data_IF_781907099942
#
_entry.id   IF_781907099942
#
_cell.length_a   1.000
_cell.length_b   1.000
_cell.length_c   1.000
_cell.angle_alpha   90.00
_cell.angle_beta   90.00
_cell.angle_gamma   90.00
#
_symmetry.space_group_name_H-M   'P 1'
#
loop_
_entity.id
_entity.type
_entity.pdbx_description
1 polymer ?
#
# COMPACT_ATOMS: atom_id res chain seq x y z
N UNK A 1 -31.61 -13.32 -57.21
CA UNK A 1 -31.45 -13.63 -55.14
C UNK A 1 -31.05 -12.72 -54.79
N UNK A 2 -31.73 -12.05 -53.49
CA UNK A 2 -31.63 -10.84 -52.77
C UNK A 2 -31.01 -11.24 -51.07
N UNK A 3 -29.82 -11.12 -51.09
CA UNK A 3 -29.07 -11.29 -49.73
C UNK A 3 -29.36 -10.25 -49.20
N UNK A 4 -29.93 -10.26 -47.85
CA UNK A 4 -30.43 -9.62 -46.67
C UNK A 4 -29.06 -9.86 -45.50
N UNK A 5 -27.92 -8.87 -45.35
CA UNK A 5 -27.08 -8.59 -44.64
C UNK A 5 -27.64 -8.71 -43.34
N UNK A 6 -27.56 -9.26 -42.17
CA UNK A 6 -28.15 -9.12 -41.26
C UNK A 6 -26.89 -8.43 -40.18
N UNK A 7 -26.99 -7.57 -40.13
CA UNK A 7 -25.92 -6.76 -39.21
C UNK A 7 -26.10 -6.75 -37.84
N UNK A 8 -25.35 -8.22 -37.19
CA UNK A 8 -25.33 -8.51 -35.33
C UNK A 8 -25.06 -7.52 -34.66
N UNK A 9 -25.54 -6.35 -34.26
CA UNK A 9 -25.07 -5.11 -33.74
C UNK A 9 -24.87 -5.39 -32.18
N UNK A 10 -23.59 -6.14 -31.98
CA UNK A 10 -23.26 -6.88 -30.32
C UNK A 10 -23.16 -5.31 -29.65
N UNK A 11 -23.81 -4.96 -28.87
CA UNK A 11 -24.22 -3.86 -27.89
C UNK A 11 -23.24 -4.53 -26.98
N UNK A 12 -21.95 -3.98 -26.62
CA UNK A 12 -21.28 -4.34 -25.55
C UNK A 12 -21.40 -3.32 -24.68
N UNK A 13 -22.36 -3.99 -23.28
CA UNK A 13 -22.51 -2.94 -22.37
C UNK A 13 -21.31 -3.26 -21.73
N UNK A 14 -20.50 -2.41 -21.92
CA UNK A 14 -19.58 -2.24 -21.18
C UNK A 14 -19.99 -1.10 -20.03
N UNK A 15 -20.61 -2.58 -18.94
CA UNK A 15 -20.62 -2.32 -17.00
C UNK A 15 -19.08 -1.22 -16.64
N UNK A 16 -19.54 0.31 -16.99
CA UNK A 16 -17.79 0.68 -15.84
C UNK A 16 -18.05 0.51 -14.93
N UNK A 17 -17.42 -0.55 -14.65
CA UNK A 17 -17.26 -1.05 -13.14
C UNK A 17 -16.28 -0.28 -12.92
N UNK A 18 -16.92 0.74 -12.01
CA UNK A 18 -16.07 2.00 -11.55
C UNK A 18 -14.97 1.18 -10.35
N UNK A 19 -14.00 1.06 -10.87
CA UNK A 19 -12.93 0.91 -9.93
C UNK A 19 -12.59 2.00 -9.16
N UNK A 20 -13.48 2.63 -8.50
CA UNK A 20 -13.22 3.13 -7.33
C UNK A 20 -12.10 2.84 -6.44
N UNK A 21 -11.50 3.85 -6.16
CA UNK A 21 -10.48 3.33 -5.17
C UNK A 21 -10.29 2.63 -4.05
N UNK A 22 -9.66 1.57 -4.18
CA UNK A 22 -10.07 0.33 -3.49
C UNK A 22 -9.43 0.81 -2.18
N UNK A 23 -10.37 0.45 -0.78
CA UNK A 23 -10.01 0.42 0.54
C UNK A 23 -10.42 2.52 1.07
N UNK A 24 -11.37 2.99 -0.28
CA UNK A 24 -11.73 4.41 0.09
C UNK A 24 -12.66 4.15 1.12
N UNK A 25 -12.62 5.02 2.43
CA UNK A 25 -13.59 4.98 3.38
C UNK A 25 -14.83 5.82 3.32
N UNK A 26 -16.04 5.35 3.58
CA UNK A 26 -17.62 6.10 2.96
C UNK A 26 -18.23 6.78 4.41
N UNK A 27 -18.64 8.09 3.96
CA UNK A 27 -18.22 9.01 5.30
C UNK A 27 -19.41 9.92 4.53
N UNK A 28 -20.07 11.22 5.69
CA UNK A 28 -21.22 12.39 5.02
C UNK A 28 -19.30 13.26 5.10
N UNK A 29 -20.27 14.25 4.05
CA UNK A 29 -19.28 15.26 3.54
C UNK A 29 -19.50 16.27 4.77
N UNK A 30 -18.23 16.46 4.96
CA UNK A 30 -17.98 17.44 7.18
C UNK A 30 -18.34 18.68 6.75
N UNK A 31 -18.32 19.65 5.60
CA UNK A 31 -18.41 20.65 5.32
C UNK A 31 -20.35 20.74 4.97
N UNK A 32 -20.98 19.60 4.85
CA UNK A 32 -22.41 19.54 5.12
C UNK A 32 -22.68 18.98 6.64
N UNK A 33 -22.23 17.88 7.19
CA UNK A 33 -22.29 17.75 8.31
C UNK A 33 -21.44 18.54 9.33
N UNK A 34 -20.62 19.54 9.05
CA UNK A 34 -20.48 20.23 10.12
C UNK A 34 -19.23 19.54 11.10
N UNK A 35 -18.92 18.40 10.94
CA UNK A 35 -17.97 17.66 11.74
C UNK A 35 -17.32 16.51 10.86
N UNK A 36 -16.25 16.03 11.30
CA UNK A 36 -15.26 14.97 10.79
C UNK A 36 -16.01 13.65 11.84
N UNK A 37 -15.80 12.79 10.93
CA UNK A 37 -16.67 11.50 11.32
C UNK A 37 -15.77 10.54 11.83
N UNK A 38 -15.06 9.69 12.55
CA UNK A 38 -14.26 8.18 12.10
C UNK A 38 -14.23 7.63 10.95
N UNK A 39 -12.79 8.17 10.60
CA UNK A 39 -12.77 7.66 8.91
C UNK A 39 -11.19 7.20 8.22
N UNK A 40 -10.70 6.10 9.47
CA UNK A 40 -9.95 5.62 8.96
C UNK A 40 -9.45 4.94 7.98
N UNK A 41 -8.82 5.50 7.10
CA UNK A 41 -8.22 4.62 5.90
C UNK A 41 -6.68 3.92 5.85
N UNK A 42 -6.70 2.86 5.26
CA UNK A 42 -6.04 1.70 5.49
C UNK A 42 -5.22 1.49 4.22
N UNK A 43 -3.65 1.34 4.66
CA UNK A 43 -3.33 1.34 3.06
C UNK A 43 -2.21 -0.32 3.46
N UNK A 44 -2.37 -1.82 3.03
CA UNK A 44 -1.34 -2.45 3.09
C UNK A 44 -0.97 -3.79 2.43
N UNK A 45 0.16 -3.40 3.15
CA UNK A 45 1.33 -4.20 2.76
C UNK A 45 1.71 -6.00 2.92
N UNK A 46 0.39 -6.24 2.19
CA UNK A 46 0.06 -7.44 2.07
C UNK A 46 0.83 -8.71 2.05
N UNK A 47 1.76 -8.52 0.71
CA UNK A 47 2.85 -9.31 0.05
C UNK A 47 4.08 -9.16 0.62
N UNK A 48 4.11 -8.46 1.10
CA UNK A 48 5.49 -8.22 1.57
C UNK A 48 5.43 -8.90 3.30
N UNK A 49 3.90 -8.91 3.75
CA UNK A 49 3.94 -9.43 4.66
C UNK A 49 3.94 -11.06 4.66
N UNK A 50 3.33 -11.40 3.56
CA UNK A 50 3.07 -13.21 2.80
C UNK A 50 4.70 -13.47 2.57
N UNK A 51 5.19 -12.94 2.27
CA UNK A 51 6.76 -12.90 1.50
C UNK A 51 7.78 -13.23 2.45
N UNK A 52 7.24 -12.30 3.76
CA UNK A 52 8.29 -12.59 4.65
C UNK A 52 7.82 -13.45 5.73
N UNK A 53 6.72 -14.20 5.70
CA UNK A 53 5.99 -15.11 6.81
C UNK A 53 5.88 -14.20 8.22
N UNK A 54 5.52 -12.47 8.10
CA UNK A 54 5.09 -11.66 9.08
C UNK A 54 3.66 -11.75 9.77
N UNK A 55 3.22 -11.36 10.54
CA UNK A 55 2.04 -11.45 11.14
C UNK A 55 0.88 -10.28 10.25
N UNK A 56 0.07 -10.92 10.03
CA UNK A 56 -0.85 -10.26 9.30
C UNK A 56 -1.18 -8.50 10.16
N UNK A 57 -1.61 -7.75 9.14
CA UNK A 57 -1.12 -6.40 9.45
C UNK A 57 -0.07 -5.82 10.20
N UNK A 58 0.94 -6.48 10.43
CA UNK A 58 2.14 -5.46 10.66
C UNK A 58 2.68 -4.55 10.41
N UNK A 59 2.15 -4.48 8.59
CA UNK A 59 3.18 -3.67 7.95
C UNK A 59 1.55 -2.94 7.87
N UNK A 60 0.66 -2.64 8.29
CA UNK A 60 -0.91 -1.39 7.58
C UNK A 60 -0.26 0.13 8.17
N UNK A 61 -0.49 0.97 7.42
CA UNK A 61 -0.12 2.08 7.35
C UNK A 61 -1.85 2.79 7.06
N UNK A 62 -1.80 3.96 8.31
CA UNK A 62 -3.04 4.31 8.16
C UNK A 62 -3.40 6.23 8.52
N UNK A 63 -4.69 6.56 7.68
CA UNK A 63 -4.17 7.71 7.84
C UNK A 63 -6.10 8.34 8.05
N UNK A 64 -6.35 9.58 8.95
CA UNK A 64 -7.18 10.08 8.99
C UNK A 64 -7.78 11.13 8.69
N UNK A 65 -8.72 11.66 7.85
CA UNK A 65 -8.89 13.43 7.87
C UNK A 65 -9.69 13.63 9.37
N UNK A 66 -8.62 14.99 9.56
CA UNK A 66 -8.83 15.33 11.20
C UNK A 66 -9.83 16.44 11.55
N UNK A 67 -9.73 17.41 10.23
CA UNK A 67 -10.77 18.58 10.08
C UNK A 67 -10.47 18.70 8.62
N UNK A 68 -11.87 19.13 8.07
CA UNK A 68 -12.47 19.63 6.88
C UNK A 68 -12.83 21.20 7.04
N UNK A 69 -12.45 22.11 6.02
CA UNK A 69 -13.47 23.35 6.54
C UNK A 69 -12.93 23.98 5.46
N UNK A 70 -13.83 25.19 4.79
CA UNK A 70 -14.13 26.10 4.17
C UNK A 70 -12.35 26.21 3.17
N UNK A 71 -11.08 26.23 4.21
CA UNK A 71 -10.08 26.52 4.02
C UNK A 71 -8.99 25.51 3.65
N UNK A 72 -8.68 24.94 4.83
CA UNK A 72 -8.37 23.59 4.62
C UNK A 72 -8.62 22.43 5.38
N UNK A 73 -7.96 21.46 4.69
CA UNK A 73 -8.42 19.88 4.82
C UNK A 73 -6.45 19.13 5.66
N UNK A 74 -7.32 18.55 6.70
CA UNK A 74 -5.67 18.15 7.51
C UNK A 74 -5.96 16.93 7.53
N UNK A 75 -4.95 16.09 7.64
CA UNK A 75 -5.21 14.40 8.15
C UNK A 75 -3.96 14.08 9.28
N UNK A 76 -4.40 13.11 9.75
CA UNK A 76 -3.09 12.43 10.66
C UNK A 76 -2.99 11.15 10.43
N UNK A 77 -1.80 11.05 10.13
CA UNK A 77 -1.05 9.77 9.51
C UNK A 77 -0.52 8.89 10.42
N UNK A 78 -0.35 7.82 10.14
CA UNK A 78 0.69 6.22 10.94
C UNK A 78 1.14 5.59 9.83
N UNK A 79 2.50 5.41 9.72
CA UNK A 79 3.10 5.02 8.97
C UNK A 79 3.60 3.66 9.65
N UNK A 80 3.92 2.27 8.90
CA UNK A 80 4.52 1.30 9.32
C UNK A 80 5.17 0.83 7.87
N UNK A 81 6.63 0.37 8.08
CA UNK A 81 7.51 -0.23 7.41
C UNK A 81 8.90 -1.10 7.86
N UNK A 82 9.27 -1.66 7.22
CA UNK A 82 10.55 -2.48 7.49
C UNK A 82 11.42 -1.72 7.09
N UNK A 83 12.42 -1.39 8.48
CA UNK A 83 13.65 -1.55 8.68
C UNK A 83 14.57 -2.65 7.89
N UNK A 84 15.24 -3.23 6.84
CA UNK A 84 16.11 -4.11 6.45
C UNK A 84 17.53 -3.84 6.39
N UNK A 85 18.45 -4.51 7.34
CA UNK A 85 19.97 -4.27 7.09
C UNK A 85 20.28 -4.39 5.77
N UNK A 86 20.71 -3.48 5.47
CA UNK A 86 21.21 -3.14 3.84
C UNK A 86 20.80 -2.48 2.94
N UNK A 87 19.36 -1.92 3.02
CA UNK A 87 18.02 -1.66 2.25
C UNK A 87 18.77 -0.31 1.79
N UNK A 88 19.22 0.35 2.61
CA UNK A 88 19.79 2.31 1.94
C UNK A 88 20.76 2.24 1.09
N UNK A 89 20.92 0.80 0.47
CA UNK A 89 21.96 0.71 -0.95
C UNK A 89 21.10 0.61 -1.93
N UNK A 90 20.10 -0.05 -2.25
CA UNK A 90 19.32 0.13 -3.41
C UNK A 90 18.29 0.47 -3.85
N UNK A 91 18.06 1.70 -2.78
CA UNK A 91 16.97 2.84 -3.32
C UNK A 91 15.89 2.25 -2.77
N UNK A 92 15.72 0.97 -1.56
CA UNK A 92 14.79 0.27 -0.95
C UNK A 92 14.82 1.22 0.17
N UNK A 93 15.39 2.52 0.44
CA UNK A 93 15.02 3.57 1.99
C UNK A 93 13.62 3.70 1.65
N UNK A 94 13.22 2.69 2.11
CA UNK A 94 11.34 2.67 2.55
C UNK A 94 11.31 3.69 3.26
N UNK A 95 10.26 4.35 3.45
CA UNK A 95 9.23 5.53 4.27
C UNK A 95 10.37 6.39 4.84
N UNK A 96 11.12 7.11 4.56
CA UNK A 96 12.00 8.29 5.74
C UNK A 96 10.22 9.17 5.52
N UNK A 97 10.02 9.41 6.70
CA UNK A 97 8.96 10.26 6.71
C UNK A 97 9.47 11.78 6.04
N UNK A 98 10.69 12.11 6.22
CA UNK A 98 11.04 13.45 5.79
C UNK A 98 11.20 13.38 4.59
N UNK A 99 11.19 12.49 3.90
CA UNK A 99 11.27 12.32 2.47
C UNK A 99 10.15 12.09 1.53
N UNK A 100 9.09 12.15 2.03
CA UNK A 100 7.76 11.75 1.79
C UNK A 100 6.78 13.00 0.75
N UNK A 101 6.86 13.19 0.27
CA UNK A 101 5.91 14.29 -0.52
C UNK A 101 4.36 14.26 -0.14
N UNK A 102 3.71 14.70 0.09
CA UNK A 102 2.00 14.77 0.06
C UNK A 102 1.06 15.12 -0.63
N UNK A 103 0.64 14.66 -1.18
CA UNK A 103 0.06 15.48 -2.36
C UNK A 103 -1.82 15.06 -2.12
N UNK A 104 -2.62 15.58 -2.28
CA UNK A 104 -3.75 15.98 -2.21
C UNK A 104 -4.72 15.63 -3.74
N UNK A 105 -5.36 14.75 -4.37
CA UNK A 105 -6.27 14.70 -5.26
C UNK A 105 -7.33 15.16 -4.71
N UNK A 106 -8.81 15.84 -5.45
CA UNK A 106 -10.20 16.09 -5.29
C UNK A 106 -10.69 14.84 -6.24
N UNK A 107 -11.41 14.46 -5.87
CA UNK A 107 -12.58 13.35 -6.81
C UNK A 107 -13.72 14.45 -7.45
N UNK A 108 -13.70 14.61 -9.07
CA UNK A 108 -14.76 15.30 -9.55
C UNK A 108 -13.99 16.37 -9.97
N UNK A 109 -12.48 16.94 -9.52
CA UNK A 109 -12.62 18.20 -10.08
C UNK A 109 -11.04 17.36 -10.89
N UNK A 110 -10.49 18.10 -11.52
CA UNK A 110 -9.25 17.84 -12.34
C UNK A 110 -8.23 18.98 -11.23
N UNK A 111 -8.01 18.76 -10.28
CA UNK A 111 -7.43 19.70 -9.27
C UNK A 111 -6.56 19.13 -8.25
N UNK A 112 -5.64 19.17 -8.25
CA UNK A 112 -4.20 18.26 -7.12
C UNK A 112 -3.63 19.65 -6.12
N UNK A 113 -3.49 19.26 -5.32
CA UNK A 113 -2.96 20.37 -4.05
C UNK A 113 -1.52 19.42 -3.89
N UNK A 114 -0.58 19.87 -4.62
CA UNK A 114 1.02 18.96 -4.50
C UNK A 114 1.70 19.44 -3.36
N UNK A 115 1.40 20.83 -2.66
CA UNK A 115 1.93 21.30 -1.79
C UNK A 115 1.61 21.32 -0.26
N UNK A 116 1.46 20.71 0.80
CA UNK A 116 0.95 20.86 2.20
C UNK A 116 1.67 22.27 2.69
N UNK A 117 0.39 22.77 3.49
CA UNK A 117 0.43 23.98 4.15
C UNK A 117 1.33 23.63 5.50
N UNK A 118 1.30 21.98 6.24
CA UNK A 118 1.94 22.14 7.24
C UNK A 118 2.30 20.87 7.53
N UNK A 119 3.33 20.46 8.32
CA UNK A 119 3.68 19.02 8.06
C UNK A 119 4.31 19.20 9.75
N UNK A 120 3.79 18.89 10.48
CA UNK A 120 3.87 18.28 12.12
C UNK A 120 4.24 16.59 11.45
N UNK A 121 5.82 15.53 12.36
CA UNK A 121 6.22 14.68 12.33
C UNK A 121 6.40 14.32 14.15
N UNK A 122 5.68 12.76 13.65
CA UNK A 122 5.97 11.95 15.18
C UNK A 122 7.44 11.34 15.11
N UNK A 123 7.73 10.80 16.37
CA UNK A 123 8.81 10.34 16.43
C UNK A 123 8.67 9.22 16.16
N UNK A 124 10.05 8.72 15.51
CA UNK A 124 10.21 7.09 14.93
C UNK A 124 10.08 6.29 15.65
N UNK A 125 9.05 5.06 15.88
CA UNK A 125 9.47 3.88 16.75
C UNK A 125 9.96 2.96 16.15
N UNK A 126 10.54 1.87 16.86
CA UNK A 126 11.16 0.68 16.60
C UNK A 126 10.39 -0.90 17.12
N UNK A 127 9.82 -1.58 16.52
CA UNK A 127 9.58 -2.91 16.47
C UNK A 127 9.67 -3.87 16.44
N UNK A 128 10.56 -4.74 17.13
CA UNK A 128 11.14 -6.07 16.76
C UNK A 128 9.87 -7.61 16.53
N UNK A 129 10.04 -7.68 15.13
CA UNK A 129 9.12 -8.56 14.76
C UNK A 129 9.94 -9.82 14.17
N UNK A 130 9.31 -11.40 14.26
CA UNK A 130 9.73 -12.29 13.61
C UNK A 130 8.79 -12.87 12.80
N UNK A 131 9.52 -12.95 11.47
CA UNK A 131 9.05 -13.49 10.01
C UNK A 131 10.03 -14.77 9.59
N UNK A 132 9.67 -15.18 8.66
CA UNK A 132 10.74 -16.12 7.78
C UNK A 132 11.35 -15.97 6.80
N UNK A 133 12.42 -16.37 6.35
CA UNK A 133 12.64 -16.00 5.08
C UNK A 133 13.57 -17.63 4.51
N UNK A 134 13.23 -17.17 3.18
CA UNK A 134 13.59 -18.61 2.70
C UNK A 134 15.06 -18.87 2.04
N UNK A 135 15.43 -19.88 2.66
CA UNK A 135 17.28 -19.99 2.32
C UNK A 135 17.94 -21.13 1.60
N UNK A 136 18.06 -21.11 0.45
CA UNK A 136 18.34 -22.11 -0.24
C UNK A 136 19.76 -23.43 0.79
N UNK A 137 19.37 -24.07 1.24
CA UNK A 137 19.81 -25.40 1.71
C UNK A 137 20.15 -26.41 0.88
N UNK A 138 22.07 -26.47 0.85
CA UNK A 138 22.14 -27.66 0.32
C UNK A 138 22.04 -28.98 1.04
N UNK A 139 21.48 -30.46 0.76
CA UNK A 139 21.52 -31.51 1.33
C UNK A 139 22.21 -32.66 0.54
N UNK A 140 22.93 -33.56 0.95
CA UNK A 140 23.63 -34.16 0.25
C UNK A 140 22.99 -35.66 0.70
N UNK A 141 21.95 -35.85 -0.16
CA UNK A 141 21.02 -37.32 -0.18
C UNK A 141 21.95 -38.63 -1.22
N UNK A 142 22.04 -39.82 0.25
CA UNK A 142 22.14 -40.71 -0.64
C UNK A 142 21.28 -41.62 -1.32
N UNK A 143 21.16 -41.86 -2.34
CA UNK A 143 20.10 -42.46 -3.51
C UNK A 143 20.54 -43.40 -4.07
N UNK A 144 19.96 -44.82 -3.61
CA UNK A 144 20.23 -46.09 -4.06
C UNK A 144 18.93 -47.09 -4.97
N UNK A 145 19.68 -47.00 -6.02
CA UNK A 145 18.81 -47.87 -7.21
C UNK A 145 19.31 -49.26 -6.88
N UNK A 146 18.01 -50.36 -7.49
CA UNK A 146 17.88 -51.36 -7.01
C UNK A 146 17.83 -52.69 -6.12
N UNK A 147 17.93 -53.45 -6.26
CA UNK A 147 17.55 -54.60 -5.13
C UNK A 147 18.69 -55.37 -5.07
N UNK A 148 19.02 -56.15 -3.80
CA UNK A 148 20.00 -57.05 -3.00
C UNK A 148 21.28 -56.68 -3.42
N UNK A 149 22.04 -58.06 -4.39
CA UNK A 149 23.54 -57.52 -4.53
C UNK A 149 23.76 -56.68 -5.56
N UNK A 150 22.97 -56.30 -6.45
CA UNK A 150 23.18 -54.89 -6.98
C UNK A 150 22.94 -53.37 -7.14
N UNK A 151 22.44 -53.43 -5.42
CA UNK A 151 22.36 -52.04 -5.51
C UNK A 151 23.42 -50.85 -5.81
N UNK A 152 23.08 -50.11 -5.82
CA UNK A 152 23.91 -48.60 -6.49
C UNK A 152 23.46 -47.61 -5.44
N UNK A 153 24.61 -46.81 -5.09
CA UNK A 153 24.47 -45.66 -4.14
C UNK A 153 24.98 -44.83 -4.72
N UNK A 154 24.35 -42.95 -4.53
CA UNK A 154 25.15 -42.32 -5.21
C UNK A 154 24.75 -40.84 -4.39
N UNK A 155 25.45 -40.06 -4.22
CA UNK A 155 25.34 -39.56 -3.26
C UNK A 155 24.65 -37.93 -4.60
N UNK A 156 23.53 -37.38 -4.48
CA UNK A 156 22.64 -36.49 -5.01
C UNK A 156 23.05 -35.32 -4.06
N UNK A 157 23.21 -33.91 -4.78
CA UNK A 157 22.84 -32.79 -4.35
C UNK A 157 22.16 -31.99 -4.71
N UNK A 158 21.31 -31.82 -3.51
CA UNK A 158 19.66 -31.09 -3.53
C UNK A 158 19.69 -29.83 -2.99
N UNK A 159 18.94 -29.21 -3.57
CA UNK A 159 19.06 -27.94 -3.12
C UNK A 159 17.56 -27.29 -2.90
N UNK A 160 17.36 -27.57 -1.52
CA UNK A 160 16.21 -27.38 -0.78
C UNK A 160 15.69 -26.36 0.06
N UNK A 161 14.61 -25.35 -0.92
CA UNK A 161 14.39 -24.22 0.06
C UNK A 161 13.36 -24.24 1.59
N UNK A 162 14.39 -24.67 2.50
CA UNK A 162 13.73 -23.94 3.47
C UNK A 162 13.36 -22.92 4.57
N UNK A 163 12.13 -22.81 4.74
CA UNK A 163 12.02 -21.40 5.66
C UNK A 163 12.31 -21.84 6.85
N UNK A 164 13.74 -20.14 7.27
CA UNK A 164 14.72 -19.95 8.52
C UNK A 164 13.55 -18.88 9.13
N UNK A 165 13.53 -18.77 10.61
CA UNK A 165 13.25 -17.68 11.03
C UNK A 165 14.20 -16.86 11.21
N UNK A 166 13.32 -15.35 11.11
CA UNK A 166 14.25 -14.15 10.79
C UNK A 166 13.32 -13.28 11.64
N UNK A 167 15.14 -12.38 12.28
CA UNK A 167 14.23 -11.19 12.82
C UNK A 167 14.44 -9.84 11.84
N UNK A 168 12.88 -9.42 11.90
CA UNK A 168 12.83 -7.59 11.41
C UNK A 168 12.48 -6.64 12.17
N UNK A 169 12.85 -5.90 11.66
CA UNK A 169 12.43 -4.57 12.28
C UNK A 169 11.37 -3.49 11.86
N UNK A 170 10.44 -3.36 11.91
CA UNK A 170 9.14 -2.57 11.87
C UNK A 170 9.15 -1.46 12.19
N UNK A 171 9.42 -0.27 11.48
CA UNK A 171 9.97 0.58 11.83
C UNK A 171 8.18 1.95 12.21
N UNK A 172 8.00 2.71 12.76
CA UNK A 172 6.75 3.00 12.89
C UNK A 172 6.82 4.36 12.83
N UNK A 173 6.26 5.86 12.41
CA UNK A 173 6.33 7.02 12.27
C UNK A 173 4.60 7.88 11.81
N UNK A 174 5.05 8.61 11.72
CA UNK A 174 4.10 9.71 11.44
C UNK A 174 3.63 10.85 11.41
N UNK A 175 2.51 11.33 11.33
CA UNK A 175 2.56 12.87 11.93
C UNK A 175 1.17 13.35 10.99
N UNK A 176 0.90 14.90 10.93
CA UNK A 176 0.00 15.55 10.52
C UNK A 176 0.09 16.56 9.47
N UNK A 177 -0.47 15.98 8.37
CA UNK A 177 -0.50 16.95 6.96
C UNK A 177 -1.84 18.09 7.11
N UNK A 178 -1.59 19.06 6.84
CA UNK A 178 -2.77 20.10 5.98
C UNK A 178 -2.41 20.71 4.84
N UNK A 179 -3.38 20.55 4.00
CA UNK A 179 -3.19 21.15 2.72
C UNK A 179 -4.16 22.75 2.95
N UNK A 180 -4.21 23.84 2.40
CA UNK A 180 -4.55 24.79 1.71
C UNK A 180 -5.31 24.52 0.59
N UNK A 181 -6.58 24.39 0.29
CA UNK A 181 -7.28 24.29 -0.41
C UNK A 181 -8.07 25.40 -1.51
N UNK A 182 -8.19 26.58 -0.54
CA UNK A 182 -8.38 27.71 -0.92
C UNK A 182 -9.91 27.66 -1.53
N UNK A 183 -10.59 26.97 -1.22
CA UNK A 183 -12.30 26.38 -1.87
C UNK A 183 -12.02 25.77 -2.93
N UNK A 184 -11.46 25.20 -3.29
CA UNK A 184 -11.57 23.77 -4.39
C UNK A 184 -12.33 22.24 -3.51
N UNK A 185 -12.05 22.67 -1.90
CA UNK A 185 -12.75 21.43 -1.57
C UNK A 185 -14.47 22.44 -0.95
N UNK A 186 -15.45 21.59 -1.70
CA UNK A 186 -16.25 22.14 -1.29
C UNK A 186 -17.78 20.81 -0.76
N UNK A 187 -18.55 21.64 -0.75
CA UNK A 187 -20.30 20.65 -0.36
C UNK A 187 -20.44 19.50 -1.29
N UNK A 188 -19.71 19.68 -2.57
CA UNK A 188 -20.29 18.90 -3.60
C UNK A 188 -19.44 18.09 -4.02
N UNK A 189 -18.13 18.65 -3.60
CA UNK A 189 -16.96 17.56 -3.63
C UNK A 189 -16.95 15.88 -2.96
N UNK A 190 -17.09 14.62 -4.45
CA UNK A 190 -16.82 13.30 -3.82
C UNK A 190 -16.38 12.95 -2.66
N UNK A 191 -15.13 13.50 -2.74
CA UNK A 191 -14.07 12.53 -2.68
C UNK A 191 -12.80 13.20 -2.44
N UNK A 192 -11.99 12.38 -1.42
CA UNK A 192 -10.59 13.11 -1.46
C UNK A 192 -9.42 12.01 -1.56
N UNK A 193 -8.34 11.86 -2.09
CA UNK A 193 -7.58 11.00 -2.16
C UNK A 193 -5.86 11.43 -1.85
N UNK A 194 -5.66 10.88 -0.89
CA UNK A 194 -3.89 11.17 -0.18
C UNK A 194 -3.15 10.67 -0.51
N UNK A 195 -2.20 11.08 -1.33
CA UNK A 195 -0.91 10.36 -1.68
C UNK A 195 0.49 10.65 -1.03
N UNK A 196 0.98 9.90 -0.42
CA UNK A 196 2.28 10.18 0.22
C UNK A 196 3.46 9.44 -0.66
N UNK A 197 4.39 9.90 -1.30
CA UNK A 197 5.31 9.24 -2.47
C UNK A 197 6.73 9.67 -2.12
N UNK A 198 8.22 8.92 -2.05
CA UNK A 198 9.36 9.29 -2.26
C UNK A 198 9.83 9.69 -3.82
N UNK A 199 9.56 11.14 -3.82
CA UNK A 199 10.27 11.91 -5.34
C UNK A 199 10.81 10.77 -6.51
N UNK A 200 11.73 9.92 -5.76
CA UNK A 200 12.61 9.06 -6.66
C UNK A 200 12.50 8.03 -7.32
N UNK A 201 11.04 7.94 -6.32
CA UNK A 201 10.27 5.81 -6.76
C UNK A 201 9.01 6.31 -7.52
N UNK A 202 8.55 7.72 -7.74
CA UNK A 202 7.36 7.71 -8.17
C UNK A 202 6.09 7.08 -7.22
N UNK A 203 5.56 7.10 -8.61
CA UNK A 203 3.57 6.63 -7.98
C UNK A 203 3.92 5.24 -6.93
N UNK A 204 4.88 4.20 -7.94
CA UNK A 204 4.25 2.63 -7.78
C UNK A 204 5.11 2.17 -6.16
N UNK A 205 5.35 2.87 -5.90
CA UNK A 205 5.99 2.65 -3.82
C UNK A 205 4.73 3.86 -3.07
N UNK A 206 3.82 4.64 -3.59
CA UNK A 206 3.08 5.61 -2.52
C UNK A 206 1.89 5.11 -1.57
N UNK A 207 2.07 5.72 -0.47
CA UNK A 207 0.75 5.13 0.33
C UNK A 207 0.13 6.00 -0.49
N UNK A 208 -1.44 5.19 -0.66
CA UNK A 208 -2.89 5.95 -0.99
C UNK A 208 -3.88 5.77 -0.36
N UNK A 209 -4.54 7.00 0.31
CA UNK A 209 -5.59 7.00 1.36
C UNK A 209 -6.64 7.82 0.46
N UNK A 210 -7.67 6.99 0.95
CA UNK A 210 -8.77 7.52 0.23
C UNK A 210 -10.52 8.00 1.23
N UNK A 211 -11.13 8.86 0.63
CA UNK A 211 -12.32 8.76 1.26
C UNK A 211 -13.18 9.49 0.17
N UNK A 212 -14.31 8.99 0.36
CA UNK A 212 -15.86 9.14 -0.54
C UNK A 212 -16.96 9.62 0.42
N UNK A 213 -17.34 10.78 -0.01
CA UNK A 213 -18.31 12.02 0.33
C UNK A 213 -19.32 11.51 -0.43
N UNK A 214 -20.88 11.09 0.85
CA UNK A 214 -22.00 10.80 0.77
C UNK A 214 -22.91 12.16 1.15
#
# INVERSE_FOLDING_TARGET
MTTRGHSLAIFCLLTAAACGPRGAVVMSNPLVSGAVEQNESHHRHGFNETVRGLPSRSLVTNASLTSLDSKSACFDLQLKWLSEPGSEADGEAYVDPDRLVARLEILGADYQLTRATSVERDEVTREPLVGHTNRVQQRNQLVCEGYGRHRRCFDVHEQVVVPVETGYTVMGGGGHVCFAHGGHIDTETEGLILTLSHPAEGERVAHRFAWKFE
#
